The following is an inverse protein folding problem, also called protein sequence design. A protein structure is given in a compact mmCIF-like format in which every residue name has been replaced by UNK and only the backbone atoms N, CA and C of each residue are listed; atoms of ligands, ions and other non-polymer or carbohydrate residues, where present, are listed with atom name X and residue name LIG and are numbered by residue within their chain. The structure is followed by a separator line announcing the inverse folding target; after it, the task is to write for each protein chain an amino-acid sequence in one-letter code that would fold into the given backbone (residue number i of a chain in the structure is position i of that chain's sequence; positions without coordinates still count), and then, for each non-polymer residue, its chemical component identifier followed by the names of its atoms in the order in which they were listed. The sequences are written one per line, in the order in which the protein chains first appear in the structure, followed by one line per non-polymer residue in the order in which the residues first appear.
data_IF_285410390735
#
_entry.id   IF_285410390735
#
_cell.length_a   1.000
_cell.length_b   1.000
_cell.length_c   1.000
_cell.angle_alpha   90.00
_cell.angle_beta   90.00
_cell.angle_gamma   90.00
#
_symmetry.space_group_name_H-M   'P 1'
#
loop_
_entity.id
_entity.type
_entity.pdbx_description
1 polymer ?
#
# COMPACT_ATOMS: atom_id res chain seq x y z
N UNK A 1 16.28 18.29 9.80
CA UNK A 1 15.65 16.71 9.97
C UNK A 1 14.71 16.26 8.80
N UNK A 2 15.14 15.39 8.26
CA UNK A 2 13.72 14.87 7.37
C UNK A 2 13.05 13.63 7.75
N UNK A 3 12.19 14.25 8.78
CA UNK A 3 10.83 13.53 9.89
C UNK A 3 10.00 13.25 9.50
N UNK A 4 9.60 13.76 8.16
CA UNK A 4 8.16 12.68 7.64
C UNK A 4 7.74 12.53 6.84
N UNK A 5 9.32 11.85 6.01
CA UNK A 5 9.37 11.06 5.05
C UNK A 5 9.44 9.97 6.01
N UNK A 6 8.87 8.34 5.73
CA UNK A 6 8.42 7.40 6.33
C UNK A 6 8.18 6.62 4.78
N UNK A 7 8.60 5.33 5.09
CA UNK A 7 7.54 4.15 4.02
C UNK A 7 6.56 3.79 4.72
N UNK A 8 5.12 3.72 4.47
CA UNK A 8 3.73 2.81 4.83
C UNK A 8 3.69 1.62 3.35
N UNK A 9 3.54 0.39 4.38
CA UNK A 9 2.79 -0.47 3.45
C UNK A 9 1.52 -0.87 3.43
N UNK A 10 0.75 -1.43 3.18
CA UNK A 10 -0.55 -1.60 2.95
C UNK A 10 -0.45 -2.92 2.32
N UNK A 11 -1.98 -3.94 2.50
CA UNK A 11 -1.63 -5.45 1.65
C UNK A 11 -3.28 -5.73 1.52
N UNK A 12 -3.99 -5.30 0.66
CA UNK A 12 -5.12 -5.77 0.72
C UNK A 12 -6.36 -4.19 1.99
N UNK A 13 -5.67 -3.23 1.83
CA UNK A 13 -5.69 -2.66 3.02
C UNK A 13 -5.45 -2.65 4.58
N UNK A 14 -4.50 -3.99 4.72
CA UNK A 14 -4.70 -3.46 6.06
C UNK A 14 -2.60 -3.13 5.79
N UNK A 15 -2.38 -2.17 7.03
CA UNK A 15 -1.41 -1.74 7.43
C UNK A 15 -0.58 -2.53 7.59
N UNK A 16 0.66 -2.92 7.24
CA UNK A 16 1.74 -3.44 7.70
C UNK A 16 3.01 -2.73 7.92
N UNK A 17 3.64 -3.56 8.70
CA UNK A 17 5.05 -2.69 9.09
C UNK A 17 6.03 -3.06 8.12
N UNK A 18 6.15 -4.17 7.57
CA UNK A 18 7.26 -4.46 6.29
C UNK A 18 6.76 -5.68 5.57
N UNK A 19 7.06 -5.46 4.09
CA UNK A 19 6.57 -6.43 2.99
C UNK A 19 6.99 -7.69 3.23
N UNK A 20 8.30 -7.80 3.63
CA UNK A 20 9.36 -8.62 3.69
C UNK A 20 8.71 -9.93 4.18
N UNK A 21 7.66 -9.81 5.44
CA UNK A 21 7.62 -10.88 6.12
C UNK A 21 5.98 -11.43 5.87
N UNK A 22 5.28 -11.39 4.60
CA UNK A 22 4.54 -11.27 3.87
C UNK A 22 4.66 -12.03 2.67
N UNK A 23 3.87 -13.40 2.79
CA UNK A 23 3.70 -14.16 1.03
C UNK A 23 2.71 -13.87 0.18
N UNK A 24 3.28 -13.06 -0.41
CA UNK A 24 2.15 -12.79 -1.56
C UNK A 24 1.72 -13.65 -2.21
N UNK A 25 0.50 -13.30 -2.44
CA UNK A 25 -0.62 -13.98 -3.65
C UNK A 25 -1.31 -12.96 -5.16
N UNK A 26 -1.39 -13.95 -6.37
CA UNK A 26 -1.94 -12.95 -7.26
C UNK A 26 -3.03 -12.26 -7.57
N UNK A 27 -3.98 -12.33 -6.37
CA UNK A 27 -5.15 -11.27 -6.05
C UNK A 27 -4.55 -10.33 -5.05
N UNK A 28 -3.20 -10.34 -4.54
CA UNK A 28 -3.65 -9.20 -3.26
C UNK A 28 -3.20 -7.95 -4.06
N UNK A 29 -3.39 -7.06 -3.61
CA UNK A 29 -3.12 -5.75 -3.83
C UNK A 29 -2.40 -4.46 -2.49
N UNK A 30 -1.53 -4.29 -3.15
CA UNK A 30 -0.21 -3.92 -2.71
C UNK A 30 -0.18 -2.40 -3.15
N UNK A 31 -0.07 -1.78 -1.57
CA UNK A 31 0.35 0.30 -1.77
C UNK A 31 1.57 0.21 -0.68
N UNK A 32 2.37 0.83 -1.53
CA UNK A 32 4.00 1.43 -1.17
C UNK A 32 3.89 3.06 -1.03
N UNK A 33 3.81 3.48 -0.34
CA UNK A 33 3.66 5.24 0.02
C UNK A 33 4.98 5.56 0.66
N UNK A 34 5.57 6.50 -0.21
CA UNK A 34 7.04 6.98 0.70
C UNK A 34 6.80 8.78 0.80
N UNK A 35 6.81 9.22 1.94
CA UNK A 35 5.88 10.85 2.35
C UNK A 35 5.64 10.61 3.83
N UNK A 36 5.35 11.95 3.84
CA UNK A 36 4.17 12.84 4.44
C UNK A 36 2.71 12.84 4.07
N UNK A 37 2.64 11.99 3.79
CA UNK A 37 0.62 11.16 3.16
C UNK A 37 0.20 10.91 4.46
N UNK A 38 -0.86 12.21 4.47
CA UNK A 38 -2.21 12.14 5.36
C UNK A 38 -2.80 10.68 5.26
N UNK A 39 -4.01 10.65 6.01
CA UNK A 39 -4.92 9.56 5.87
C UNK A 39 -5.93 9.52 4.80
N UNK A 40 -6.22 10.65 4.17
CA UNK A 40 -7.57 10.87 3.64
C UNK A 40 -6.64 10.58 2.23
N UNK A 41 -4.90 11.16 1.87
CA UNK A 41 -4.43 10.60 0.45
C UNK A 41 -4.48 9.28 0.46
N UNK A 42 -4.30 8.90 1.52
CA UNK A 42 -3.65 6.89 1.38
C UNK A 42 -4.71 6.53 0.98
N UNK A 43 -6.13 6.81 1.59
CA UNK A 43 -7.53 6.30 1.23
C UNK A 43 -7.95 6.23 -0.22
N UNK A 44 -7.24 7.54 -0.81
CA UNK A 44 -7.41 7.76 -2.05
C UNK A 44 -6.41 7.00 -3.19
N UNK A 45 -5.27 6.58 -2.33
CA UNK A 45 -4.59 5.99 -3.38
C UNK A 45 -5.19 3.94 -3.34
N UNK A 46 -5.88 4.03 -2.15
CA UNK A 46 -5.98 2.10 -1.98
C UNK A 46 -7.54 2.10 -2.89
N UNK A 47 -8.37 3.19 -2.62
CA UNK A 47 -9.71 3.18 -3.27
C UNK A 47 -9.00 3.39 -5.02
N UNK A 48 -7.70 3.97 -5.78
CA UNK A 48 -7.50 4.09 -6.74
C UNK A 48 -6.66 2.19 -7.47
N UNK A 49 -6.05 1.95 -6.24
CA UNK A 49 -5.54 0.78 -6.25
C UNK A 49 -6.46 -0.45 -6.26
N UNK A 50 -8.05 -0.57 -5.85
CA UNK A 50 -8.76 -1.41 -5.95
C UNK A 50 -9.61 -0.94 -7.19
N UNK A 51 -9.53 -0.38 -8.19
CA UNK A 51 -9.65 -0.25 -9.95
C UNK A 51 -9.12 -1.11 -10.58
N UNK A 52 -7.82 -1.34 -10.58
CA UNK A 52 -6.65 -1.93 -11.15
C UNK A 52 -7.32 -3.11 -11.46
N UNK A 53 -7.05 -3.75 -12.26
CA UNK A 53 -7.43 -5.16 -13.32
C UNK A 53 -6.30 -6.51 -13.08
N UNK A 54 -6.92 -7.29 -11.91
CA UNK A 54 -5.97 -8.14 -11.62
C UNK A 54 -5.92 -9.34 -13.07
N UNK A 55 -4.43 -9.68 -13.26
CA UNK A 55 -5.09 -10.34 -14.84
C UNK A 55 -4.49 -12.11 -14.24
N UNK A 56 -5.43 -12.44 -13.69
CA UNK A 56 -4.91 -14.25 -13.46
C UNK A 56 -4.43 -14.52 -14.46
N UNK A 57 -3.38 -15.90 -14.33
CA UNK A 57 -2.77 -16.71 -15.35
C UNK A 57 -3.54 -17.94 -15.45
#
# INVERSE_FOLDING_TARGET
DNADYSFKYYINHDKVSKISDYVIHDDDRILVVYGNENQTQVDNYLKELDGEFIQKK
#
